data_IF_075263206380
#
_entry.id   IF_075263206380
#
_cell.length_a   1.000
_cell.length_b   1.000
_cell.length_c   1.000
_cell.angle_alpha   90.00
_cell.angle_beta   90.00
_cell.angle_gamma   90.00
#
_symmetry.space_group_name_H-M   'P 1'
#
loop_
_entity.id
_entity.type
_entity.pdbx_description
1 polymer ?
#
# COMPACT_ATOMS: atom_id res chain seq x y z
N UNK A 1 -21.14 -20.60 -10.59
CA UNK A 1 -19.57 -20.40 -11.25
C UNK A 1 -18.83 -19.61 -10.40
N UNK A 2 -17.56 -20.18 -10.63
CA UNK A 2 -16.83 -19.81 -9.53
C UNK A 2 -16.12 -17.87 -9.32
N UNK A 3 -16.36 -17.76 -8.01
CA UNK A 3 -15.84 -16.66 -8.34
C UNK A 3 -14.61 -16.32 -7.60
N UNK A 4 -13.79 -15.07 -7.91
CA UNK A 4 -12.73 -14.63 -7.34
C UNK A 4 -12.76 -14.31 -5.74
N UNK A 5 -11.86 -15.60 -4.99
CA UNK A 5 -12.06 -15.90 -3.76
C UNK A 5 -11.51 -14.53 -2.33
N UNK A 6 -10.69 -13.45 -3.80
CA UNK A 6 -9.81 -12.65 -3.09
C UNK A 6 -9.60 -10.90 -4.19
N UNK A 7 -9.93 -9.85 -3.91
CA UNK A 7 -10.06 -9.00 -5.12
C UNK A 7 -8.97 -8.00 -4.84
N UNK A 8 -8.17 -7.72 -5.79
CA UNK A 8 -6.74 -6.86 -5.89
C UNK A 8 -7.61 -5.65 -5.06
N UNK A 9 -7.23 -4.54 -3.73
CA UNK A 9 -7.54 -3.07 -4.29
C UNK A 9 -7.10 -2.26 -4.93
N UNK A 10 -7.44 -1.68 -5.38
CA UNK A 10 -6.71 -0.58 -6.67
C UNK A 10 -7.10 0.94 -6.21
N UNK A 11 -6.30 1.62 -6.32
CA UNK A 11 -6.19 2.97 -5.87
C UNK A 11 -6.12 3.83 -6.76
N UNK A 12 -6.15 4.32 -7.83
CA UNK A 12 -5.52 4.99 -8.95
C UNK A 12 -4.94 6.15 -8.86
N UNK A 13 -5.68 6.96 -7.90
CA UNK A 13 -4.45 8.12 -7.70
C UNK A 13 -2.93 8.24 -7.37
N UNK A 14 -3.64 6.77 -6.02
CA UNK A 14 -1.80 6.35 -5.88
C UNK A 14 -1.17 5.28 -6.48
N UNK A 15 -1.81 4.86 -7.33
CA UNK A 15 -1.53 3.70 -7.80
C UNK A 15 -0.98 2.49 -7.01
N UNK A 16 -2.05 2.39 -5.88
CA UNK A 16 -2.12 1.56 -4.77
C UNK A 16 -2.56 0.23 -5.23
N UNK A 17 -1.61 -0.87 -5.01
CA UNK A 17 -2.59 -2.39 -5.09
C UNK A 17 -2.11 -3.29 -3.69
N UNK A 18 -3.29 -3.61 -3.28
CA UNK A 18 -3.26 -4.32 -1.92
C UNK A 18 -2.73 -5.45 -2.28
N UNK A 19 -2.17 -6.47 -3.85
CA UNK A 19 -1.38 -7.12 -4.35
C UNK A 19 -0.55 -6.87 -5.43
N UNK A 20 1.01 -6.59 -5.66
CA UNK A 20 1.68 -6.94 -6.88
C UNK A 20 2.48 -7.71 -6.89
N UNK A 21 2.18 -9.25 -7.46
CA UNK A 21 3.22 -10.37 -7.80
C UNK A 21 4.32 -9.94 -8.74
N UNK A 22 5.07 -10.70 -8.70
CA UNK A 22 6.34 -10.97 -9.84
C UNK A 22 6.91 -9.52 -9.37
N UNK A 23 7.31 -8.81 -8.36
CA UNK A 23 7.96 -7.84 -8.77
C UNK A 23 8.24 -7.65 -7.00
N UNK A 24 9.80 -7.17 -6.65
CA UNK A 24 10.33 -7.03 -5.64
C UNK A 24 9.58 -5.38 -4.73
N UNK A 25 8.48 -4.56 -5.92
CA UNK A 25 8.45 -3.73 -4.97
C UNK A 25 7.43 -3.45 -4.56
N UNK A 26 7.22 -3.97 -2.98
CA UNK A 26 6.16 -3.82 -2.30
C UNK A 26 6.76 -3.03 -0.93
N UNK A 27 5.35 -3.04 -0.25
CA UNK A 27 5.48 -1.85 0.90
C UNK A 27 6.69 -2.40 1.46
N UNK A 28 6.69 -3.88 2.13
CA UNK A 28 7.73 -3.95 3.58
C UNK A 28 8.89 -3.69 2.64
N UNK A 29 9.48 -3.35 1.66
CA UNK A 29 10.42 -3.12 1.07
C UNK A 29 10.70 -2.07 0.80
N UNK A 30 10.07 -0.80 0.98
CA UNK A 30 9.67 0.35 1.12
C UNK A 30 10.07 1.42 2.25
N UNK A 31 10.42 2.23 2.07
CA UNK A 31 11.40 3.40 2.51
C UNK A 31 10.23 4.36 3.47
N UNK A 32 9.30 4.46 3.44
CA UNK A 32 8.14 4.75 3.75
C UNK A 32 7.17 3.25 4.75
N UNK A 33 7.60 2.41 4.37
CA UNK A 33 6.74 1.58 5.26
C UNK A 33 7.05 1.19 6.67
N UNK A 34 6.10 1.15 8.07
CA UNK A 34 6.28 1.43 9.26
C UNK A 34 5.63 -0.28 9.54
N UNK A 35 6.68 -0.46 9.38
CA UNK A 35 6.70 -2.13 9.88
C UNK A 35 5.53 -2.66 11.05
N UNK A 36 5.70 -1.97 12.15
CA UNK A 36 4.87 -2.36 13.28
C UNK A 36 3.65 -2.15 13.15
N UNK A 37 3.30 -1.55 11.93
CA UNK A 37 1.96 -0.85 11.95
C UNK A 37 1.35 -1.43 10.82
N UNK A 38 1.61 -1.85 9.80
CA UNK A 38 1.48 -2.35 8.48
C UNK A 38 1.18 -0.99 7.61
N UNK A 39 2.05 0.23 7.96
CA UNK A 39 1.21 1.68 7.59
C UNK A 39 2.52 2.20 6.86
N UNK A 40 2.19 3.44 5.81
CA UNK A 40 2.86 3.82 5.06
C UNK A 40 2.65 5.15 5.30
N UNK A 41 3.82 5.71 5.45
CA UNK A 41 4.24 7.18 6.06
C UNK A 41 4.62 7.76 5.19
N UNK A 42 4.30 7.93 4.22
CA UNK A 42 4.65 8.81 2.51
C UNK A 42 4.07 9.48 2.63
N UNK A 43 3.83 11.32 1.97
CA UNK A 43 3.46 12.17 2.48
C UNK A 43 2.35 12.31 1.17
N UNK A 44 2.60 11.85 0.00
CA UNK A 44 1.86 11.42 -1.25
C UNK A 44 0.27 10.84 -0.51
N UNK A 45 1.25 9.50 0.08
CA UNK A 45 0.00 8.53 0.18
C UNK A 45 -1.44 9.05 1.37
N UNK A 46 -0.75 10.00 2.10
CA UNK A 46 -1.37 10.57 3.27
C UNK A 46 -2.05 11.46 2.42
N UNK A 47 -1.82 12.65 1.38
CA UNK A 47 -2.90 13.52 0.95
C UNK A 47 -3.77 12.96 -0.31
N UNK A 48 -3.20 12.01 -1.23
CA UNK A 48 -4.09 11.43 -1.69
C UNK A 48 -5.13 10.35 -1.87
N UNK A 49 -4.19 9.39 -1.15
CA UNK A 49 -5.07 7.90 -0.89
C UNK A 49 -6.20 8.11 0.07
N UNK A 50 -7.23 7.28 -0.44
CA UNK A 50 -8.34 7.19 0.19
C UNK A 50 -8.57 6.02 1.61
N UNK A 51 -7.52 5.53 1.35
CA UNK A 51 -7.58 4.28 2.39
C UNK A 51 -7.62 4.55 3.75
N UNK A 52 -7.96 3.57 4.58
CA UNK A 52 -8.55 3.79 5.64
C UNK A 52 -6.70 4.07 6.55
N UNK A 53 -7.02 5.13 7.71
CA UNK A 53 -5.96 6.07 8.16
C UNK A 53 -5.98 4.72 9.36
N UNK A 54 -4.36 4.79 10.01
CA UNK A 54 -4.06 4.26 11.55
C UNK A 54 -4.27 5.07 12.29
N UNK A 55 -4.07 5.51 13.69
CA UNK A 55 -4.50 6.10 14.87
C UNK A 55 -3.58 7.42 14.52
N UNK A 56 -2.50 7.00 14.07
CA UNK A 56 -0.81 8.18 14.03
C UNK A 56 -1.21 9.04 12.64
N UNK A 57 -2.38 8.35 11.70
CA UNK A 57 -2.02 9.56 10.45
C UNK A 57 -1.79 8.62 9.24
N UNK A 58 -0.85 7.61 9.61
CA UNK A 58 -0.30 7.15 8.59
C UNK A 58 -1.79 5.96 7.99
N UNK A 59 -1.00 5.79 6.19
CA UNK A 59 -2.07 4.87 5.46
C UNK A 59 -2.00 3.60 6.12
N UNK A 60 -3.13 2.62 6.30
CA UNK A 60 -3.31 1.24 6.04
C UNK A 60 -2.90 0.63 5.11
N UNK A 61 -1.73 -0.29 4.80
CA UNK A 61 -1.70 -1.22 3.54
C UNK A 61 -1.30 -2.29 3.93
N UNK A 62 -1.09 -3.17 3.06
CA UNK A 62 -0.29 -4.72 3.17
C UNK A 62 0.79 -4.37 2.83
N UNK A 63 1.64 -5.51 3.79
CA UNK A 63 3.16 -5.51 3.47
C UNK A 63 3.72 -5.92 1.61
N UNK A 64 2.39 -6.53 1.03
CA UNK A 64 2.49 -6.93 0.01
C UNK A 64 2.27 -5.78 -1.55
N UNK A 65 1.43 -4.86 -0.46
CA UNK A 65 0.81 -3.79 -1.56
C UNK A 65 1.99 -3.32 -2.02
N UNK A 66 1.73 -2.54 -3.55
CA UNK A 66 2.56 -0.96 -3.98
C UNK A 66 1.52 -0.23 -4.33
N UNK A 67 2.25 0.94 -4.42
CA UNK A 67 2.54 2.64 -4.95
C UNK A 67 3.16 2.93 -5.53
N UNK A 68 2.61 3.79 -6.59
CA UNK A 68 3.56 4.58 -7.56
C UNK A 68 4.78 5.59 -6.61
N UNK A 69 4.58 5.60 -5.69
CA UNK A 69 5.11 6.76 -4.68
C UNK A 69 6.73 5.99 -4.29
N UNK A 70 6.54 4.17 -4.23
CA UNK A 70 7.21 3.35 -3.55
C UNK A 70 8.61 3.93 -3.69
N UNK A 71 9.95 3.96 -2.57
CA UNK A 71 10.96 3.83 -2.72
C UNK A 71 11.83 2.84 -2.06
N UNK A 72 12.98 2.48 -2.99
CA UNK A 72 13.33 1.54 -2.38
C UNK A 72 14.11 1.72 -0.43
N UNK A 73 14.60 0.76 -0.49
CA UNK A 73 14.57 0.73 1.27
C UNK A 73 16.27 1.02 0.99
#
# INVERSE_FOLDING_TARGET
MAKTIFSIIKEPKTGYQSHHPGSSEHCFNCIQFVKEEDGCKGPKMKELSERPRLPNGDVKVHAVAYCRFWKEK
#
